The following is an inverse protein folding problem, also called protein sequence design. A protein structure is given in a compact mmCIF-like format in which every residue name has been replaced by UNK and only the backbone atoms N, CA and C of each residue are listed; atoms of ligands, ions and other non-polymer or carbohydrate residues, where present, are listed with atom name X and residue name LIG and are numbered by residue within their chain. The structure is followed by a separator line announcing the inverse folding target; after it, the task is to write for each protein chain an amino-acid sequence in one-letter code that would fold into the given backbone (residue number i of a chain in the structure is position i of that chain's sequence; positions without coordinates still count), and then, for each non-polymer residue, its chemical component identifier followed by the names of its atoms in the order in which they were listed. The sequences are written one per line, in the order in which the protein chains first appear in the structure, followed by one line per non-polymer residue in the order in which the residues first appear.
data_IF_831575400949
#
_entry.id   IF_831575400949
#
_cell.length_a   1.000
_cell.length_b   1.000
_cell.length_c   1.000
_cell.angle_alpha   90.00
_cell.angle_beta   90.00
_cell.angle_gamma   90.00
#
_symmetry.space_group_name_H-M   'P 1'
#
loop_
_entity.id
_entity.type
_entity.pdbx_description
1 polymer ?
#
# COMPACT_ATOMS: atom_id res chain seq x y z
N UNK A 1 8.58 -10.62 30.94
CA UNK A 1 8.64 -9.37 30.27
C UNK A 1 8.07 -10.20 28.72
N UNK A 2 6.66 -9.90 28.60
CA UNK A 2 6.70 -11.20 26.95
C UNK A 2 6.52 -9.39 26.06
N UNK A 3 7.33 -9.58 25.32
CA UNK A 3 7.38 -8.87 23.82
C UNK A 3 5.82 -9.42 23.43
N UNK A 4 5.34 -8.19 23.31
CA UNK A 4 3.96 -8.38 22.54
C UNK A 4 4.24 -9.13 20.89
N UNK A 5 3.91 -10.52 20.82
CA UNK A 5 4.27 -11.39 19.13
C UNK A 5 2.95 -9.78 18.62
N UNK A 6 3.71 -9.54 17.47
CA UNK A 6 3.02 -8.81 16.41
C UNK A 6 1.89 -9.83 15.75
N UNK A 7 0.94 -9.14 15.80
CA UNK A 7 -0.42 -9.40 15.23
C UNK A 7 -0.34 -10.07 14.30
N UNK A 8 0.08 -11.66 13.56
CA UNK A 8 0.25 -11.86 12.31
C UNK A 8 1.56 -11.87 11.97
N UNK A 9 2.94 -12.26 12.92
CA UNK A 9 4.55 -12.40 12.50
C UNK A 9 4.86 -13.01 11.39
N UNK A 10 3.93 -14.26 10.95
CA UNK A 10 3.89 -14.71 9.67
C UNK A 10 3.68 -14.09 8.74
N UNK A 11 3.07 -13.38 8.52
CA UNK A 11 2.54 -12.46 7.42
C UNK A 11 3.78 -11.16 7.14
N UNK A 12 4.03 -10.07 8.22
CA UNK A 12 5.46 -9.62 8.13
C UNK A 12 6.42 -10.18 7.84
N UNK A 13 6.64 -11.56 8.30
CA UNK A 13 8.02 -12.09 7.70
C UNK A 13 8.41 -12.52 6.10
N UNK A 14 7.49 -12.50 5.86
CA UNK A 14 7.21 -12.46 4.08
C UNK A 14 7.79 -10.84 3.67
N UNK A 15 8.57 -11.24 2.25
CA UNK A 15 8.79 -10.31 1.14
C UNK A 15 8.01 -10.00 0.62
N UNK A 16 7.33 -8.60 0.12
CA UNK A 16 6.15 -8.23 -0.64
C UNK A 16 6.55 -7.56 -1.81
N UNK A 17 6.10 -7.57 -2.48
CA UNK A 17 5.71 -6.37 -4.00
C UNK A 17 4.25 -6.47 -4.36
N UNK A 18 3.98 -5.07 -4.37
CA UNK A 18 2.70 -4.77 -4.59
C UNK A 18 1.89 -5.34 -3.12
N UNK A 19 0.45 -5.06 -3.59
CA UNK A 19 -0.54 -4.96 -2.17
C UNK A 19 -0.99 -6.54 -2.79
N UNK A 20 -0.67 -7.48 -1.82
CA UNK A 20 -1.18 -8.99 -2.41
C UNK A 20 -2.77 -9.00 -1.21
N UNK A 21 -2.43 -8.87 0.23
CA UNK A 21 -3.03 -8.44 1.18
C UNK A 21 -3.26 -7.80 2.14
N UNK A 22 -3.99 -6.63 2.36
CA UNK A 22 -4.10 -5.63 3.43
C UNK A 22 -3.95 -6.18 4.90
N UNK A 23 -2.80 -5.78 5.93
CA UNK A 23 -2.69 -6.09 6.87
C UNK A 23 -4.08 -6.42 7.47
N UNK A 24 -5.07 -5.06 7.34
CA UNK A 24 -6.04 -5.04 8.25
C UNK A 24 -6.95 -6.12 7.68
N UNK A 25 -7.14 -6.76 6.32
CA UNK A 25 -7.86 -7.88 6.21
C UNK A 25 -7.29 -9.21 6.66
N UNK A 26 -6.17 -9.44 7.26
CA UNK A 26 -6.08 -10.88 7.56
C UNK A 26 -6.67 -11.45 8.36
N UNK A 27 -7.22 -10.50 9.18
CA UNK A 27 -8.44 -11.05 10.74
C UNK A 27 -9.55 -11.54 9.70
N UNK A 28 -9.76 -11.16 9.05
CA UNK A 28 -11.51 -11.65 8.00
C UNK A 28 -11.21 -12.56 7.54
N UNK A 29 -9.87 -13.37 7.10
CA UNK A 29 -9.62 -14.32 6.61
C UNK A 29 -9.00 -15.38 6.98
N UNK A 30 -8.15 -15.73 7.90
CA UNK A 30 -6.97 -15.98 8.32
C UNK A 30 -6.91 -16.27 9.51
N UNK A 31 -6.25 -17.06 9.97
CA UNK A 31 -5.77 -16.78 12.12
C UNK A 31 -4.70 -16.39 11.95
N UNK A 32 -4.54 -15.54 13.13
CA UNK A 32 -3.06 -15.19 13.61
C UNK A 32 -2.27 -16.68 13.67
N UNK A 33 -2.29 -17.47 14.01
CA UNK A 33 -1.43 -18.43 14.46
C UNK A 33 -2.24 -20.12 14.27
N UNK A 34 -0.97 -21.11 13.87
CA UNK A 34 -1.48 -22.14 13.46
C UNK A 34 -0.83 -22.87 14.33
N UNK A 35 -1.80 -24.45 14.16
CA UNK A 35 -0.91 -25.38 15.48
C UNK A 35 0.41 -25.40 14.78
N UNK A 36 1.70 -26.11 15.55
CA UNK A 36 3.16 -26.34 14.76
C UNK A 36 3.17 -27.18 14.12
N UNK A 37 3.91 -27.64 12.90
CA UNK A 37 4.21 -28.53 11.91
C UNK A 37 4.45 -29.68 13.46
N UNK A 38 3.64 -31.49 13.22
CA UNK A 38 4.28 -32.11 13.69
C UNK A 38 5.76 -32.59 13.15
N UNK A 39 6.41 -33.31 14.31
CA UNK A 39 7.67 -33.76 14.51
C UNK A 39 8.08 -34.18 13.63
N UNK A 40 7.78 -34.96 13.21
CA UNK A 40 7.63 -36.14 11.41
C UNK A 40 7.65 -35.16 10.28
N UNK A 41 6.93 -34.59 10.18
CA UNK A 41 6.97 -33.27 8.96
C UNK A 41 8.47 -32.66 9.17
N UNK A 42 7.85 -31.85 9.93
CA UNK A 42 9.45 -30.90 10.45
C UNK A 42 10.96 -31.66 9.79
N UNK A 43 10.87 -32.44 10.33
CA UNK A 43 12.39 -33.48 10.53
C UNK A 43 12.55 -33.59 8.69
N UNK A 44 11.39 -34.29 8.23
CA UNK A 44 10.96 -34.09 6.82
C UNK A 44 11.71 -33.35 5.81
N UNK A 45 10.61 -32.13 6.28
CA UNK A 45 11.28 -30.67 5.63
C UNK A 45 12.73 -30.44 6.06
N UNK A 46 13.26 -30.54 7.08
CA UNK A 46 14.68 -30.51 7.16
C UNK A 46 15.89 -30.93 6.11
N UNK A 47 15.39 -32.04 6.23
CA UNK A 47 16.36 -33.15 5.91
C UNK A 47 16.05 -33.17 4.15
N UNK A 48 14.87 -32.53 3.73
CA UNK A 48 14.88 -32.39 2.01
C UNK A 48 15.12 -31.24 1.41
N UNK A 49 15.61 -29.73 2.68
CA UNK A 49 15.87 -28.49 2.35
C UNK A 49 17.34 -29.19 2.48
N UNK A 50 18.35 -29.62 3.79
CA UNK A 50 19.54 -30.53 3.67
C UNK A 50 20.13 -31.03 2.13
N UNK A 51 19.44 -32.03 2.17
CA UNK A 51 19.82 -32.05 0.31
C UNK A 51 19.35 -31.71 -0.64
N UNK A 52 18.81 -30.43 -0.63
CA UNK A 52 18.32 -29.38 -1.58
C UNK A 52 19.64 -29.03 -2.72
N UNK A 53 19.93 -28.96 -4.10
CA UNK A 53 20.68 -28.70 -4.49
C UNK A 53 20.61 -28.07 -5.68
N UNK A 54 20.95 -26.64 -5.54
CA UNK A 54 20.38 -24.92 -6.15
C UNK A 54 20.62 -25.98 -7.93
N UNK A 55 19.60 -25.80 -8.96
CA UNK A 55 20.13 -26.13 -10.38
C UNK A 55 19.70 -27.74 -10.55
N UNK A 56 19.40 -28.91 -9.19
CA UNK A 56 19.11 -29.84 -9.15
C UNK A 56 17.32 -30.53 -9.92
N UNK A 57 17.34 -31.23 -11.00
CA UNK A 57 15.69 -31.33 -11.09
C UNK A 57 15.16 -32.50 -9.91
N UNK A 58 16.47 -33.31 -9.46
CA UNK A 58 15.58 -34.29 -8.60
C UNK A 58 15.68 -34.05 -7.34
N UNK A 59 16.49 -33.40 -6.62
CA UNK A 59 16.81 -32.67 -5.10
C UNK A 59 15.22 -31.42 -5.05
N UNK A 60 15.10 -30.78 -6.26
CA UNK A 60 13.92 -29.75 -6.29
C UNK A 60 12.72 -30.52 -6.37
N UNK A 61 12.27 -31.89 -6.88
CA UNK A 61 11.47 -32.68 -7.18
C UNK A 61 10.79 -33.07 -5.63
N UNK A 62 11.93 -33.62 -5.11
CA UNK A 62 11.43 -34.52 -3.61
C UNK A 62 11.34 -33.09 -2.54
N UNK A 63 12.23 -31.90 -2.42
CA UNK A 63 11.64 -30.65 -2.09
C UNK A 63 10.20 -30.66 -2.38
N UNK A 64 9.59 -30.16 -3.29
CA UNK A 64 8.61 -29.59 -3.84
C UNK A 64 7.46 -30.68 -3.91
N UNK A 65 7.69 -32.21 -3.57
CA UNK A 65 6.75 -33.35 -3.19
C UNK A 65 6.34 -33.13 -1.51
N UNK A 66 7.15 -32.91 -0.55
CA UNK A 66 7.71 -32.88 0.71
C UNK A 66 6.73 -31.33 1.14
N UNK A 67 7.03 -30.28 0.89
CA UNK A 67 6.70 -28.93 0.92
C UNK A 67 4.81 -28.83 0.61
N UNK A 68 5.17 -29.29 -0.96
CA UNK A 68 3.22 -28.94 -1.35
C UNK A 68 2.60 -29.93 -0.77
N UNK A 69 2.72 -31.59 -0.96
CA UNK A 69 1.46 -32.60 -0.52
C UNK A 69 1.74 -32.71 0.88
N UNK A 70 2.92 -32.60 2.01
CA UNK A 70 2.75 -33.12 3.49
C UNK A 70 3.00 -32.07 3.95
N UNK A 71 3.44 -30.77 3.94
CA UNK A 71 3.75 -29.62 4.42
C UNK A 71 2.12 -28.83 4.46
N UNK A 72 1.99 -28.20 3.12
CA UNK A 72 0.65 -27.78 2.95
C UNK A 72 -0.59 -28.51 2.85
N UNK A 73 -0.27 -29.81 2.77
CA UNK A 73 -1.69 -31.05 2.97
C UNK A 73 -2.36 -30.73 1.78
N UNK A 74 -1.38 -30.87 0.55
CA UNK A 74 -2.53 -30.26 -1.12
C UNK A 74 -2.60 -32.45 -1.32
N UNK A 75 -3.35 -32.65 -1.70
CA UNK A 75 -3.58 -34.49 -1.63
C UNK A 75 -2.81 -34.16 -3.70
N UNK A 76 -1.81 -35.49 -3.03
CA UNK A 76 -0.87 -35.95 -4.53
C UNK A 76 -1.63 -36.59 -5.77
N UNK A 77 -3.17 -36.41 -4.77
CA UNK A 77 -4.19 -37.30 -6.02
C UNK A 77 -4.91 -36.02 -6.78
N UNK A 78 -4.44 -35.04 -6.49
CA UNK A 78 -5.25 -33.77 -7.22
C UNK A 78 -4.11 -33.15 -7.85
N UNK A 79 -2.88 -33.84 -8.39
CA UNK A 79 -1.66 -32.99 -8.47
C UNK A 79 -1.38 -33.77 -10.32
N UNK A 80 -1.43 -32.63 -11.07
CA UNK A 80 -1.05 -32.88 -12.62
C UNK A 80 0.24 -32.89 -12.81
N UNK A 81 1.42 -33.53 -12.84
CA UNK A 81 2.28 -33.43 -12.95
C UNK A 81 2.89 -33.37 -14.26
N UNK A 82 3.59 -31.92 -14.97
CA UNK A 82 3.63 -32.10 -16.19
C UNK A 82 2.17 -32.13 -16.77
N UNK A 83 1.32 -30.79 -16.92
CA UNK A 83 -0.19 -30.64 -17.14
C UNK A 83 0.24 -30.23 -18.87
N UNK A 84 -0.86 -30.58 -19.46
CA UNK A 84 -1.44 -30.53 -21.43
C UNK A 84 -1.09 -29.21 -21.45
N UNK A 85 -1.36 -29.66 -22.79
CA UNK A 85 -1.49 -28.06 -23.56
C UNK A 85 -2.49 -27.12 -23.16
N UNK A 86 -3.21 -27.76 -22.80
CA UNK A 86 -4.33 -26.95 -21.69
C UNK A 86 -4.23 -25.54 -21.10
N UNK A 87 -2.77 -26.13 -19.96
CA UNK A 87 -1.88 -25.30 -19.40
C UNK A 87 -1.22 -24.51 -20.00
N UNK A 88 -0.87 -24.20 -21.22
CA UNK A 88 -0.08 -23.59 -22.07
C UNK A 88 -0.57 -22.48 -22.59
N UNK A 89 0.01 -21.01 -22.30
CA UNK A 89 0.14 -20.08 -22.54
C UNK A 89 0.91 -19.29 -23.62
N UNK A 90 0.41 -19.03 -25.02
CA UNK A 90 1.72 -18.79 -25.65
C UNK A 90 2.11 -16.95 -25.43
N UNK A 91 2.95 -16.77 -25.05
CA UNK A 91 3.88 -15.62 -24.68
C UNK A 91 3.93 -14.10 -25.76
N UNK A 92 4.11 -13.17 -25.43
CA UNK A 92 4.28 -11.87 -26.56
C UNK A 92 5.20 -12.09 -27.31
N UNK A 93 6.32 -12.79 -26.94
CA UNK A 93 7.58 -13.58 -27.60
C UNK A 93 7.73 -14.39 -28.51
N UNK A 94 6.43 -15.59 -28.57
CA UNK A 94 6.20 -16.30 -29.09
C UNK A 94 6.48 -17.73 -28.55
N UNK A 95 6.91 -17.64 -27.12
CA UNK A 95 7.16 -19.05 -26.41
C UNK A 95 6.39 -19.23 -25.73
N UNK A 96 6.16 -20.82 -25.41
CA UNK A 96 5.28 -21.19 -24.87
C UNK A 96 5.21 -20.91 -22.81
N UNK A 97 4.74 -20.49 -22.22
CA UNK A 97 4.44 -20.90 -20.96
C UNK A 97 3.62 -21.65 -20.28
N UNK A 98 3.81 -22.60 -19.50
CA UNK A 98 2.88 -23.33 -18.89
C UNK A 98 3.65 -23.95 -17.68
N UNK A 99 2.38 -24.24 -16.81
CA UNK A 99 3.29 -24.64 -14.93
C UNK A 99 3.44 -25.87 -14.93
N UNK A 100 4.63 -26.32 -14.04
CA UNK A 100 5.20 -27.55 -14.23
C UNK A 100 4.61 -28.42 -13.41
N UNK A 101 3.76 -27.75 -12.59
CA UNK A 101 2.52 -28.44 -11.70
C UNK A 101 1.19 -27.96 -11.39
N UNK A 102 0.53 -28.27 -11.54
CA UNK A 102 -1.13 -27.92 -11.33
C UNK A 102 -1.81 -28.84 -10.38
N UNK A 103 -2.52 -27.82 -9.21
CA UNK A 103 -3.14 -28.83 -8.09
C UNK A 103 -4.55 -28.62 -8.73
N UNK A 104 -5.58 -29.11 -8.76
CA UNK A 104 -6.90 -29.03 -9.40
C UNK A 104 -7.71 -29.43 -7.90
N UNK A 105 -8.40 -28.77 -7.61
CA UNK A 105 -9.49 -29.61 -6.16
C UNK A 105 -10.57 -30.13 -6.92
N UNK A 106 -11.64 -30.51 -6.34
CA UNK A 106 -13.36 -31.21 -6.96
C UNK A 106 -13.97 -30.02 -7.52
N UNK A 107 -13.66 -29.16 -7.09
CA UNK A 107 -14.53 -27.39 -7.43
C UNK A 107 -13.51 -27.18 -8.55
N UNK A 108 -12.57 -27.69 -9.45
CA UNK A 108 -12.23 -26.48 -10.45
C UNK A 108 -11.11 -25.74 -9.92
N UNK A 109 -11.10 -25.05 -8.80
CA UNK A 109 -9.98 -24.82 -7.84
C UNK A 109 -8.45 -24.83 -7.95
N UNK A 110 -8.17 -24.39 -8.82
CA UNK A 110 -6.60 -24.01 -9.75
C UNK A 110 -5.36 -23.96 -8.37
N UNK A 111 -4.33 -24.45 -8.37
CA UNK A 111 -2.80 -23.75 -7.90
C UNK A 111 -1.80 -24.10 -8.72
N UNK A 112 -1.66 -23.17 -10.04
CA UNK A 112 -0.54 -23.84 -10.89
C UNK A 112 0.80 -23.07 -10.46
N UNK A 113 1.92 -24.11 -10.25
CA UNK A 113 3.34 -24.03 -10.02
C UNK A 113 4.34 -23.85 -11.10
N UNK A 114 4.60 -22.90 -11.05
CA UNK A 114 5.97 -22.95 -12.30
C UNK A 114 7.32 -22.98 -11.04
N UNK A 115 8.53 -23.89 -11.77
CA UNK A 115 9.32 -24.52 -11.09
C UNK A 115 10.27 -23.90 -12.32
N UNK A 116 11.35 -23.15 -11.65
CA UNK A 116 12.19 -22.31 -12.57
C UNK A 116 14.05 -22.60 -11.65
N UNK A 117 14.24 -23.99 -12.09
CA UNK A 117 15.83 -24.71 -11.44
C UNK A 117 16.94 -23.80 -11.71
N UNK A 118 16.86 -23.00 -13.25
CA UNK A 118 18.00 -22.64 -13.47
C UNK A 118 18.07 -21.26 -13.02
N UNK A 119 17.91 -20.64 -12.25
CA UNK A 119 17.18 -18.96 -11.74
C UNK A 119 17.82 -18.68 -10.68
N UNK A 120 19.00 -17.99 -10.16
CA UNK A 120 19.37 -18.22 -8.78
C UNK A 120 18.69 -17.07 -8.37
N UNK A 121 18.12 -16.31 -8.49
CA UNK A 121 16.91 -15.03 -7.46
C UNK A 121 16.05 -15.06 -8.41
N UNK A 122 14.66 -14.52 -8.26
CA UNK A 122 13.34 -14.81 -8.73
C UNK A 122 13.19 -13.26 -8.76
N UNK A 123 12.79 -12.30 -9.42
CA UNK A 123 12.92 -11.02 -9.64
C UNK A 123 14.19 -10.38 -9.86
N UNK A 124 15.47 -10.80 -9.98
CA UNK A 124 16.72 -10.02 -10.51
C UNK A 124 17.05 -10.58 -11.79
N UNK A 125 17.82 -9.91 -12.97
CA UNK A 125 18.19 -10.16 -14.23
C UNK A 125 16.78 -11.34 -14.59
N UNK A 126 17.40 -12.77 -14.96
CA UNK A 126 17.03 -13.83 -16.29
C UNK A 126 15.47 -14.11 -14.92
N UNK A 127 14.92 -14.23 -13.46
CA UNK A 127 14.52 -14.35 -12.63
C UNK A 127 13.25 -12.91 -13.11
N UNK A 128 13.88 -11.96 -13.27
CA UNK A 128 12.59 -10.78 -13.32
C UNK A 128 11.66 -11.43 -14.54
N UNK A 129 12.68 -11.98 -15.56
CA UNK A 129 11.48 -12.34 -16.78
C UNK A 129 10.92 -13.91 -16.94
N UNK A 130 11.33 -14.58 -15.87
CA UNK A 130 10.42 -15.69 -15.38
C UNK A 130 9.31 -14.84 -14.47
N UNK A 131 9.43 -14.27 -13.68
CA UNK A 131 8.42 -13.52 -12.89
C UNK A 131 7.24 -13.03 -14.37
N UNK A 132 7.59 -12.02 -14.72
CA UNK A 132 6.81 -11.66 -16.02
C UNK A 132 6.10 -12.33 -16.14
N UNK A 133 6.49 -13.22 -16.90
CA UNK A 133 6.17 -14.32 -17.44
C UNK A 133 5.20 -14.92 -16.90
N UNK A 134 5.31 -15.52 -15.42
CA UNK A 134 3.80 -16.23 -15.10
C UNK A 134 2.65 -15.17 -14.78
N UNK A 135 3.23 -14.21 -14.69
CA UNK A 135 2.31 -12.55 -14.96
C UNK A 135 1.57 -12.70 -16.36
N UNK A 136 1.98 -12.80 -17.20
CA UNK A 136 1.14 -13.08 -18.25
C UNK A 136 0.91 -14.29 -18.51
N UNK A 137 0.96 -15.18 -17.98
CA UNK A 137 0.27 -16.54 -18.10
C UNK A 137 -0.64 -16.20 -17.36
N UNK A 138 -0.73 -16.07 -15.82
CA UNK A 138 -2.23 -15.62 -15.27
C UNK A 138 -3.21 -14.58 -15.85
N UNK A 139 -2.90 -14.17 -16.77
CA UNK A 139 -3.70 -12.92 -17.31
C UNK A 139 -4.45 -13.53 -18.69
N UNK A 140 -3.71 -14.32 -18.98
CA UNK A 140 -3.87 -15.23 -20.87
C UNK A 140 -5.50 -16.11 -19.66
N UNK A 141 -4.71 -16.86 -18.96
CA UNK A 141 -5.16 -18.45 -18.44
C UNK A 141 -6.78 -17.61 -17.67
N UNK A 142 -6.89 -16.36 -17.36
CA UNK A 142 -7.53 -16.05 -15.87
C UNK A 142 -7.60 -16.36 -14.69
N UNK A 143 -6.47 -16.88 -14.68
CA UNK A 143 -6.54 -17.74 -13.34
C UNK A 143 -5.43 -16.74 -11.98
N UNK A 144 -6.45 -16.29 -11.05
CA UNK A 144 -6.24 -15.53 -10.17
C UNK A 144 -4.65 -15.98 -8.96
N UNK A 145 -4.20 -16.55 -8.85
CA UNK A 145 -2.62 -16.81 -8.35
C UNK A 145 -2.05 -17.88 -8.98
N UNK A 146 -1.24 -18.01 -8.82
CA UNK A 146 0.03 -18.88 -8.79
C UNK A 146 1.31 -18.92 -7.90
N UNK A 147 1.73 -20.33 -7.97
CA UNK A 147 3.33 -20.25 -7.28
C UNK A 147 3.91 -20.20 -8.06
N UNK A 148 5.55 -19.44 -7.60
CA UNK A 148 6.55 -19.49 -8.49
C UNK A 148 8.01 -19.81 -7.87
N UNK A 149 8.61 -20.85 -7.82
CA UNK A 149 10.03 -21.02 -7.24
C UNK A 149 10.98 -21.43 -8.09
N UNK A 150 12.19 -21.58 -7.61
CA UNK A 150 13.20 -21.93 -7.69
C UNK A 150 14.52 -23.24 -6.44
N UNK A 151 13.04 -23.44 -5.26
CA UNK A 151 13.30 -24.24 -4.73
C UNK A 151 13.63 -23.27 -3.48
N UNK A 152 14.34 -22.28 -3.45
CA UNK A 152 14.97 -21.75 -2.40
C UNK A 152 14.27 -20.02 -2.00
N UNK A 153 13.44 -19.77 -2.97
CA UNK A 153 12.23 -18.67 -3.00
C UNK A 153 10.93 -18.95 -3.71
N UNK A 154 9.85 -18.93 -2.30
CA UNK A 154 8.38 -19.24 -2.90
C UNK A 154 7.19 -18.34 -2.77
N UNK A 155 7.54 -17.84 -4.04
CA UNK A 155 6.70 -16.09 -4.38
C UNK A 155 5.39 -16.69 -5.03
N UNK A 156 3.86 -16.30 -3.82
CA UNK A 156 2.45 -16.35 -4.66
C UNK A 156 2.58 -14.76 -5.38
N UNK A 157 2.11 -15.44 -6.55
CA UNK A 157 1.97 -14.36 -7.43
C UNK A 157 0.17 -13.96 -7.70
N UNK A 158 -0.23 -12.45 -7.21
CA UNK A 158 -1.21 -12.44 -8.30
C UNK A 158 -1.02 -11.56 -9.30
N UNK A 159 -2.41 -11.87 -10.18
CA UNK A 159 -1.79 -10.86 -11.34
C UNK A 159 -3.78 -10.25 -11.83
N UNK A 160 -3.80 -8.68 -11.68
CA UNK A 160 -4.98 -8.05 -12.79
C UNK A 160 -4.95 -8.04 -14.23
N UNK A 161 -5.43 -7.12 -14.57
CA UNK A 161 -5.37 -6.36 -15.81
C UNK A 161 -3.94 -5.65 -15.85
N UNK A 162 -3.83 -4.63 -15.00
CA UNK A 162 -3.06 -3.36 -15.39
C UNK A 162 -2.18 -3.64 -13.75
N UNK A 163 -2.44 -4.20 -12.88
CA UNK A 163 -1.93 -4.70 -11.29
C UNK A 163 -0.85 -5.91 -11.65
N UNK A 164 -0.01 -6.16 -10.60
CA UNK A 164 -0.15 -7.91 -9.88
C UNK A 164 1.01 -7.26 -8.59
N UNK A 165 0.49 -8.38 -7.95
CA UNK A 165 1.24 -7.94 -6.62
C UNK A 165 2.21 -9.79 -6.26
N UNK A 166 2.69 -9.41 -5.00
CA UNK A 166 3.48 -10.72 -4.96
C UNK A 166 3.45 -10.83 -3.23
N UNK A 167 3.87 -11.82 -2.70
CA UNK A 167 4.55 -12.76 -1.57
C UNK A 167 5.16 -13.58 -1.53
N UNK A 168 6.48 -13.27 -1.18
CA UNK A 168 7.47 -14.27 -0.90
C UNK A 168 8.24 -14.87 0.12
N UNK A 169 8.05 -15.86 0.39
CA UNK A 169 9.20 -16.51 1.06
C UNK A 169 10.49 -17.41 0.47
N UNK A 170 11.26 -17.47 1.50
CA UNK A 170 12.77 -17.45 1.65
C UNK A 170 13.18 -18.67 2.45
N UNK A 171 13.86 -19.99 2.02
CA UNK A 171 13.70 -21.76 2.52
C UNK A 171 14.84 -20.56 3.94
N UNK A 172 15.85 -20.01 3.27
CA UNK A 172 17.04 -19.65 4.44
C UNK A 172 16.27 -19.30 5.64
N UNK A 173 14.73 -18.68 5.64
CA UNK A 173 14.19 -18.30 6.85
C UNK A 173 13.47 -19.21 7.47
N UNK A 174 13.37 -20.77 6.92
CA UNK A 174 12.55 -21.37 7.11
C UNK A 174 12.21 -22.06 8.72
N UNK A 175 13.65 -22.01 9.12
CA UNK A 175 13.90 -22.58 10.89
C UNK A 175 14.64 -21.46 11.29
N UNK A 176 14.32 -20.86 12.38
CA UNK A 176 14.71 -20.23 13.50
C UNK A 176 14.80 -20.74 14.63
N UNK A 177 15.94 -20.98 15.25
CA UNK A 177 16.57 -21.68 16.44
C UNK A 177 15.83 -22.87 16.21
N UNK A 178 16.36 -23.68 15.04
CA UNK A 178 16.50 -25.19 14.51
C UNK A 178 14.19 -25.10 14.69
N UNK A 179 13.52 -24.46 14.87
CA UNK A 179 12.22 -24.50 14.75
C UNK A 179 11.36 -24.07 13.04
N UNK A 180 10.09 -24.18 13.09
CA UNK A 180 9.49 -24.24 11.79
C UNK A 180 9.52 -22.56 11.86
N UNK A 181 9.92 -21.89 10.93
CA UNK A 181 9.57 -20.12 11.35
C UNK A 181 8.17 -19.76 10.77
N UNK A 182 8.11 -18.81 11.05
CA UNK A 182 6.70 -18.20 10.82
C UNK A 182 6.69 -17.75 9.02
N UNK A 183 7.49 -17.80 8.44
CA UNK A 183 7.41 -17.70 6.78
C UNK A 183 6.93 -19.27 6.12
N UNK A 184 6.94 -20.52 7.06
CA UNK A 184 6.62 -21.85 6.86
C UNK A 184 5.00 -21.81 7.35
N UNK A 185 4.86 -21.15 8.35
CA UNK A 185 3.22 -20.98 8.64
C UNK A 185 2.69 -20.14 7.52
N UNK A 186 3.21 -19.08 7.26
CA UNK A 186 2.72 -18.28 6.07
C UNK A 186 2.43 -19.21 4.86
N UNK A 187 3.11 -20.00 4.28
CA UNK A 187 2.97 -21.07 3.44
C UNK A 187 1.46 -21.92 3.85
N UNK A 188 1.87 -22.41 5.12
CA UNK A 188 0.76 -23.42 5.01
C UNK A 188 -0.83 -22.42 5.43
N UNK A 189 -0.65 -21.21 5.75
CA UNK A 189 -2.20 -20.60 6.28
C UNK A 189 -2.42 -20.08 4.83
N UNK A 190 -1.48 -19.59 3.97
CA UNK A 190 -1.85 -19.15 2.42
C UNK A 190 -2.13 -20.17 1.15
N UNK A 191 -1.67 -21.35 1.56
CA UNK A 191 -1.55 -22.37 0.58
C UNK A 191 -2.07 -23.74 0.75
N UNK A 192 -3.25 -23.92 2.02
CA UNK A 192 -3.66 -25.31 2.90
C UNK A 192 -5.33 -25.12 1.81
N UNK A 193 -5.50 -26.06 1.79
CA UNK A 193 -6.84 -26.83 0.44
C UNK A 193 -7.72 -25.65 1.01
N UNK A 194 -8.23 -25.65 2.28
CA UNK A 194 -9.32 -24.97 2.95
C UNK A 194 -9.22 -23.54 3.02
N UNK A 195 -8.05 -22.81 2.08
CA UNK A 195 -7.72 -21.61 1.73
C UNK A 195 -7.79 -21.54 0.11
N UNK A 196 -7.23 -22.34 -0.33
CA UNK A 196 -7.17 -22.64 -2.14
C UNK A 196 -8.26 -23.18 -2.76
N UNK A 197 -9.14 -23.58 -1.97
CA UNK A 197 -10.26 -24.42 -2.52
C UNK A 197 -11.36 -23.63 -1.15
N UNK A 198 -12.99 -24.26 -1.71
CA UNK A 198 -14.40 -24.02 -1.38
C UNK A 198 -15.33 -24.57 -1.81
N UNK A 199 -15.90 -25.41 -0.60
CA UNK A 199 -17.34 -26.09 -0.46
C UNK A 199 -18.38 -25.54 -1.44
N UNK A 200 -18.58 -23.96 -1.20
CA UNK A 200 -19.48 -23.38 -1.62
C UNK A 200 -19.30 -22.55 -2.83
N UNK A 201 -20.01 -22.78 -4.74
CA UNK A 201 -19.96 -22.55 -5.81
C UNK A 201 -20.39 -21.06 -5.58
N UNK A 202 -20.96 -20.45 -5.05
CA UNK A 202 -21.09 -19.11 -4.60
C UNK A 202 -19.81 -18.10 -4.11
N UNK A 203 -19.23 -18.79 -3.40
CA UNK A 203 -18.11 -17.92 -2.97
C UNK A 203 -16.81 -18.00 -3.28
N UNK A 204 -15.72 -17.39 -3.02
CA UNK A 204 -14.64 -17.57 -3.46
C UNK A 204 -13.85 -17.88 -2.60
N UNK A 205 -12.46 -19.18 -3.09
CA UNK A 205 -11.81 -18.87 -1.78
C UNK A 205 -10.94 -17.92 -0.74
N UNK A 206 -10.67 -18.04 0.09
CA UNK A 206 -10.15 -17.30 1.11
C UNK A 206 -9.20 -16.56 0.58
N UNK A 207 -8.10 -17.24 -0.39
CA UNK A 207 -7.31 -16.21 -0.29
C UNK A 207 -7.50 -15.63 -1.39
N UNK A 208 -8.40 -15.96 -2.88
CA UNK A 208 -9.04 -15.10 -3.41
C UNK A 208 -9.82 -13.98 -3.24
N UNK A 209 -11.06 -14.18 -2.03
CA UNK A 209 -11.58 -13.43 -0.97
C UNK A 209 -10.75 -12.16 -0.67
N UNK A 210 -9.71 -12.71 0.32
CA UNK A 210 -8.90 -11.47 0.66
C UNK A 210 -7.90 -10.45 0.14
N UNK A 211 -7.27 -11.02 -1.49
CA UNK A 211 -7.25 -10.17 -2.03
C UNK A 211 -7.79 -9.63 -2.75
N UNK A 212 -9.21 -9.85 -3.30
CA UNK A 212 -10.02 -9.00 -3.59
C UNK A 212 -10.74 -7.93 -2.55
N UNK A 213 -11.12 -8.48 -1.16
CA UNK A 213 -11.66 -7.36 -0.16
C UNK A 213 -10.13 -6.48 -0.41
N UNK A 214 -8.45 -6.41 -0.18
CA UNK A 214 -7.72 -5.62 0.45
C UNK A 214 -7.64 -5.04 -1.04
N UNK A 215 -8.15 -5.18 -2.61
CA UNK A 215 -8.12 -4.12 -3.27
C UNK A 215 -9.05 -3.79 -3.91
N UNK A 216 -10.54 -3.69 -3.13
CA UNK A 216 -11.36 -3.27 -3.22
C UNK A 216 -11.16 -1.71 -2.05
N UNK A 217 -10.92 -2.13 -0.89
CA UNK A 217 -10.29 -1.44 0.20
C UNK A 217 -9.22 -0.47 -0.35
N UNK A 218 -8.43 -0.75 -1.16
CA UNK A 218 -7.67 0.19 -1.54
C UNK A 218 -8.08 1.57 -2.30
N UNK A 219 -9.02 0.75 -3.21
CA UNK A 219 -9.76 1.53 -4.23
C UNK A 219 -10.60 2.59 -3.32
N UNK A 220 -11.47 2.46 -2.53
CA UNK A 220 -12.34 3.06 -1.78
C UNK A 220 -11.72 3.64 -1.17
N UNK A 221 -10.45 3.61 -0.39
CA UNK A 221 -9.93 4.50 0.30
C UNK A 221 -8.78 5.51 -0.80
N UNK A 222 -8.46 5.48 -1.72
CA UNK A 222 -7.83 5.86 -2.81
C UNK A 222 -9.56 7.16 -3.22
N UNK A 223 -10.14 6.22 -3.34
CA UNK A 223 -11.68 7.79 -4.06
C UNK A 223 -12.18 8.24 -3.13
N UNK A 224 -12.20 8.09 -1.48
CA UNK A 224 -12.01 8.42 -0.05
C UNK A 224 -11.45 9.74 0.06
N UNK A 225 -10.40 9.15 -0.29
CA UNK A 225 -9.33 10.60 0.03
C UNK A 225 -9.20 11.52 -1.36
N UNK A 226 -9.36 11.06 -2.32
CA UNK A 226 -9.38 12.29 -3.13
C UNK A 226 -10.83 12.96 -3.27
N UNK A 227 -11.82 12.49 -2.98
CA UNK A 227 -13.49 12.98 -2.83
C UNK A 227 -13.03 14.00 -1.47
N UNK A 228 -12.13 13.79 -0.48
CA UNK A 228 -11.87 14.45 0.57
C UNK A 228 -11.38 15.90 0.07
N UNK A 229 -10.22 16.16 -0.49
CA UNK A 229 -9.57 16.71 -1.24
C UNK A 229 -10.05 17.49 -1.85
N UNK A 230 -10.87 16.75 -2.44
CA UNK A 230 -11.86 18.09 -3.18
C UNK A 230 -12.67 18.70 -2.42
N UNK A 231 -13.51 17.81 -1.66
CA UNK A 231 -14.25 18.93 -0.59
C UNK A 231 -13.68 19.87 0.23
N UNK A 232 -11.96 19.68 0.45
CA UNK A 232 -11.20 20.56 0.81
C UNK A 232 -10.72 21.98 0.07
N UNK A 233 -10.64 21.61 -1.13
CA UNK A 233 -10.55 22.79 -2.35
C UNK A 233 -11.40 23.45 -2.16
N UNK A 234 -13.05 22.87 -2.23
CA UNK A 234 -13.98 23.28 -3.04
C UNK A 234 -14.40 24.20 -1.74
N UNK A 235 -14.69 23.61 0.12
CA UNK A 235 -14.00 24.58 1.20
C UNK A 235 -13.10 25.73 1.13
N UNK A 236 -12.05 25.78 0.86
CA UNK A 236 -11.01 26.77 0.35
C UNK A 236 -11.63 27.56 -0.31
N UNK A 237 -12.15 27.71 -1.63
CA UNK A 237 -12.83 28.55 -2.67
C UNK A 237 -14.07 29.07 -1.92
N UNK A 238 -14.78 28.43 -0.97
CA UNK A 238 -15.94 29.39 -0.64
C UNK A 238 -15.74 30.08 0.21
N UNK A 239 -14.65 29.34 1.21
CA UNK A 239 -14.45 30.47 1.79
C UNK A 239 -13.64 31.66 2.34
N UNK A 240 -13.13 31.76 0.74
CA UNK A 240 -12.29 33.00 0.41
C UNK A 240 -12.83 33.82 -0.98
N UNK A 241 -14.02 33.35 -1.26
CA UNK A 241 -14.73 34.02 -2.91
C UNK A 241 -14.97 35.16 -2.41
N UNK A 242 -15.36 35.96 -1.51
CA UNK A 242 -15.78 37.44 -1.42
C UNK A 242 -14.40 38.05 -1.40
N UNK A 243 -12.98 37.96 -1.11
CA UNK A 243 -11.99 38.40 -1.06
C UNK A 243 -11.29 37.95 -2.27
N UNK A 244 -11.41 37.08 -2.80
CA UNK A 244 -11.38 36.60 -4.10
C UNK A 244 -11.28 37.37 -5.24
N UNK A 245 -13.25 37.63 -5.63
CA UNK A 245 -13.98 38.47 -6.24
C UNK A 245 -13.21 39.92 -6.62
N UNK A 246 -12.61 40.69 -5.25
CA UNK A 246 -12.02 41.80 -5.41
C UNK A 246 -10.67 41.58 -5.59
N UNK A 247 -9.66 40.82 -5.88
CA UNK A 247 -8.58 40.70 -6.52
C UNK A 247 -8.56 39.65 -7.95
N UNK A 248 -9.88 39.24 -8.66
CA UNK A 248 -9.74 38.67 -9.87
C UNK A 248 -9.67 39.74 -10.79
N UNK A 249 -9.87 40.73 -10.64
CA UNK A 249 -9.93 42.35 -11.68
C UNK A 249 -8.30 42.29 -11.83
N UNK A 250 -7.54 42.03 -10.52
CA UNK A 250 -6.73 42.72 -10.97
C UNK A 250 -5.29 41.59 -11.34
N UNK A 251 -5.70 40.25 -10.79
CA UNK A 251 -4.90 38.98 -11.65
C UNK A 251 -5.57 38.26 -12.40
N UNK A 252 -6.60 38.33 -13.03
CA UNK A 252 -7.08 38.06 -14.51
C UNK A 252 -6.98 36.81 -14.74
N UNK A 253 -7.34 35.96 -13.67
CA UNK A 253 -7.54 34.07 -13.92
C UNK A 253 -9.01 33.97 -13.99
N UNK A 254 -9.30 32.48 -14.33
CA UNK A 254 -10.62 32.17 -14.61
C UNK A 254 -10.74 31.03 -13.18
N UNK A 255 -12.32 30.46 -13.50
CA UNK A 255 -12.89 29.81 -12.53
C UNK A 255 -11.81 28.25 -12.23
N UNK A 256 -11.48 27.98 -13.34
CA UNK A 256 -10.83 26.67 -13.86
C UNK A 256 -9.08 26.76 -12.89
N UNK A 257 -8.60 28.01 -13.28
CA UNK A 257 -7.25 28.10 -13.05
C UNK A 257 -7.24 28.69 -11.42
N UNK A 258 -8.43 29.36 -10.62
CA UNK A 258 -8.47 29.10 -9.33
C UNK A 258 -9.12 28.07 -8.83
N UNK A 259 -9.48 26.99 -9.47
CA UNK A 259 -9.59 25.42 -8.90
C UNK A 259 -8.22 25.02 -8.58
N UNK A 260 -7.59 25.43 -9.69
CA UNK A 260 -5.87 24.10 -9.89
C UNK A 260 -5.28 25.02 -8.79
N UNK A 261 -5.03 26.25 -8.42
CA UNK A 261 -4.81 26.89 -7.29
C UNK A 261 -5.30 26.62 -6.39
N UNK A 262 -6.43 26.47 -6.22
CA UNK A 262 -6.60 25.90 -4.59
C UNK A 262 -6.06 24.68 -4.53
N UNK A 263 -6.56 23.75 -5.47
CA UNK A 263 -6.14 22.42 -5.24
C UNK A 263 -4.26 22.28 -5.48
N UNK A 264 -3.17 23.53 -5.78
CA UNK A 264 -2.27 23.16 -5.56
C UNK A 264 -2.11 23.71 -3.85
N UNK A 265 -2.80 24.62 -3.05
CA UNK A 265 -2.61 24.63 -1.89
C UNK A 265 -2.64 23.62 -0.77
N UNK A 266 -4.13 22.77 -1.29
CA UNK A 266 -4.40 22.05 -0.44
C UNK A 266 -3.21 20.74 -0.91
N UNK A 267 -2.60 20.17 -1.92
CA UNK A 267 -1.83 19.38 -1.99
C UNK A 267 -0.30 20.14 -1.15
N UNK A 268 -0.23 21.12 -0.79
CA UNK A 268 1.10 21.45 -0.05
C UNK A 268 0.68 21.18 1.00
N UNK A 269 -0.50 21.04 1.74
CA UNK A 269 -0.81 20.89 2.97
C UNK A 269 -1.03 18.79 3.29
N UNK A 270 -0.87 18.34 1.93
CA UNK A 270 -1.11 17.21 2.10
C UNK A 270 0.35 16.48 1.85
N UNK A 271 1.29 17.07 1.15
CA UNK A 271 2.52 16.67 1.15
C UNK A 271 3.37 16.61 2.39
N UNK A 272 3.52 18.19 3.13
CA UNK A 272 3.39 18.66 4.71
C UNK A 272 3.43 17.45 5.79
N UNK A 273 1.93 16.88 5.59
CA UNK A 273 1.39 16.11 6.41
C UNK A 273 2.34 14.78 6.47
N UNK A 274 2.29 14.22 5.03
CA UNK A 274 3.05 13.12 4.68
C UNK A 274 4.47 13.20 5.18
N UNK A 275 4.87 14.08 4.92
CA UNK A 275 6.67 14.36 5.12
C UNK A 275 6.79 14.93 6.94
N UNK A 276 5.76 15.07 7.62
CA UNK A 276 5.61 14.96 8.88
C UNK A 276 5.70 13.02 9.65
N UNK A 277 4.64 12.93 8.81
CA UNK A 277 3.95 11.18 9.09
C UNK A 277 5.48 10.53 9.05
N UNK A 278 6.60 10.95 7.98
CA UNK A 278 7.76 10.25 7.86
C UNK A 278 8.82 10.40 8.37
N UNK A 279 8.41 11.18 9.48
CA UNK A 279 10.01 12.04 10.36
C UNK A 279 10.91 13.08 9.41
N UNK A 280 10.39 13.31 7.90
CA UNK A 280 11.02 14.02 7.08
C UNK A 280 11.01 15.54 7.44
N UNK A 281 10.10 15.69 8.46
CA UNK A 281 10.43 17.24 9.12
C UNK A 281 10.47 17.38 10.46
N UNK A 282 11.12 18.30 11.10
CA UNK A 282 11.35 18.22 12.78
C UNK A 282 10.31 18.17 13.38
N UNK A 283 9.41 17.57 13.68
CA UNK A 283 8.08 17.80 14.39
C UNK A 283 8.24 17.88 15.73
N UNK A 284 9.06 17.06 16.42
CA UNK A 284 9.69 16.83 17.84
C UNK A 284 10.39 18.32 18.14
N UNK A 285 10.63 19.48 17.11
CA UNK A 285 11.24 20.58 17.93
C UNK A 285 10.16 21.12 18.43
N UNK A 286 10.04 21.65 19.55
CA UNK A 286 8.57 22.79 20.25
C UNK A 286 8.42 24.33 18.90
N UNK A 287 9.52 24.67 18.72
CA UNK A 287 9.37 26.25 17.69
C UNK A 287 8.54 25.68 16.29
N UNK A 288 9.29 24.44 15.74
CA UNK A 288 8.05 24.20 14.45
C UNK A 288 7.02 23.65 14.83
N UNK A 289 6.68 22.74 16.25
CA UNK A 289 5.41 22.08 16.14
C UNK A 289 4.48 22.88 16.95
N UNK A 290 4.84 23.69 17.11
CA UNK A 290 4.07 25.18 17.87
C UNK A 290 3.84 26.02 17.16
N UNK A 291 4.86 26.85 16.34
CA UNK A 291 4.66 27.88 14.88
C UNK A 291 4.32 27.78 13.71
N UNK A 292 4.50 26.32 13.17
CA UNK A 292 4.75 25.74 11.74
C UNK A 292 3.68 24.34 11.31
N UNK A 293 4.22 23.53 12.25
CA UNK A 293 3.79 22.32 11.73
C UNK A 293 2.50 21.84 11.72
N UNK A 294 1.60 21.60 10.81
CA UNK A 294 0.59 21.03 10.62
C UNK A 294 -0.31 20.18 11.92
N UNK A 295 0.04 19.38 12.04
CA UNK A 295 0.18 18.33 13.20
C UNK A 295 -0.40 19.28 14.72
N UNK A 296 0.99 20.45 15.14
CA UNK A 296 0.39 21.20 16.44
C UNK A 296 -0.98 22.24 15.53
N UNK A 297 -0.96 22.68 14.68
CA UNK A 297 -1.77 23.84 14.30
C UNK A 297 -3.16 22.80 14.53
N UNK A 298 -3.24 21.49 14.21
CA UNK A 298 -4.54 20.87 14.30
C UNK A 298 -4.96 20.64 15.42
N UNK A 299 -3.93 20.52 16.16
CA UNK A 299 -4.25 20.02 17.73
C UNK A 299 -4.30 21.37 18.40
N UNK A 300 -3.82 22.40 18.14
CA UNK A 300 -4.52 23.33 18.82
C UNK A 300 -5.79 24.01 18.05
N UNK A 301 -5.90 23.33 17.33
CA UNK A 301 -7.12 24.27 16.55
C UNK A 301 -8.62 23.20 17.09
N UNK A 302 -8.32 21.74 17.12
CA UNK A 302 -8.95 20.60 17.90
C UNK A 302 -9.47 21.06 19.37
N UNK A 303 -8.38 21.10 19.99
CA UNK A 303 -8.35 22.29 21.71
C UNK A 303 -9.37 22.98 21.93
N UNK A 304 -9.45 23.82 20.60
CA UNK A 304 -10.16 25.51 20.86
C UNK A 304 -11.56 24.93 19.90
N UNK A 305 -12.10 23.64 19.58
CA UNK A 305 -12.94 23.65 19.15
C UNK A 305 -14.28 22.91 19.75
N UNK A 306 -13.91 22.63 21.53
CA UNK A 306 -14.86 21.87 22.04
C UNK A 306 -15.81 23.04 22.81
N UNK A 307 -17.34 22.68 22.80
CA UNK A 307 -18.51 23.79 23.31
C UNK A 307 -19.07 24.56 22.59
N UNK A 308 -19.17 25.85 23.09
CA UNK A 308 -19.57 26.99 22.57
C UNK A 308 -17.79 27.71 21.97
N UNK A 309 -17.14 27.14 22.58
CA UNK A 309 -15.86 27.79 21.40
C UNK A 309 -15.47 27.23 19.53
N UNK A 310 -16.77 26.79 19.01
CA UNK A 310 -16.28 26.34 17.64
C UNK A 310 -16.88 27.89 17.35
N UNK A 311 -17.71 28.72 17.71
CA UNK A 311 -18.50 29.83 17.19
C UNK A 311 -17.20 30.96 16.97
N UNK A 312 -16.26 30.67 18.36
CA UNK A 312 -14.87 31.77 17.71
C UNK A 312 -14.26 31.32 17.36
N UNK A 313 -13.88 30.33 16.69
CA UNK A 313 -13.52 29.77 15.43
C UNK A 313 -13.35 30.16 14.00
N UNK A 314 -14.84 30.65 14.22
CA UNK A 314 -15.76 31.29 12.77
C UNK A 314 -14.89 32.65 12.54
N UNK A 315 -14.83 33.37 14.00
CA UNK A 315 -14.29 34.78 14.04
C UNK A 315 -12.53 35.07 14.17
N UNK A 316 -12.22 33.91 13.96
CA UNK A 316 -10.44 34.01 14.39
C UNK A 316 -9.59 33.52 12.89
N UNK A 317 -8.67 34.36 12.92
CA UNK A 317 -7.76 34.32 11.38
C UNK A 317 -6.42 34.12 11.78
N UNK A 318 -6.15 33.65 12.67
CA UNK A 318 -4.87 32.81 12.85
C UNK A 318 -4.07 32.25 11.98
N UNK A 319 -5.22 31.07 11.77
CA UNK A 319 -4.12 29.49 11.40
C UNK A 319 -3.99 29.64 9.72
N UNK A 320 -4.68 30.39 9.23
CA UNK A 320 -4.37 31.24 7.47
C UNK A 320 -2.96 31.32 7.60
N UNK A 321 -2.50 32.52 8.20
CA UNK A 321 -1.27 33.00 8.07
C UNK A 321 0.26 32.43 8.60
N UNK A 322 -0.35 31.39 9.69
CA UNK A 322 0.41 30.30 9.81
C UNK A 322 0.33 29.40 8.84
N UNK A 323 -0.59 29.33 8.09
CA UNK A 323 -0.16 28.38 7.14
C UNK A 323 0.62 28.73 5.69
N UNK A 324 0.60 29.88 5.37
CA UNK A 324 1.16 30.68 4.78
C UNK A 324 3.10 30.54 5.35
N UNK A 325 2.84 30.74 6.32
CA UNK A 325 4.34 30.92 6.84
C UNK A 325 5.07 29.37 6.73
N UNK A 326 4.27 28.64 6.60
CA UNK A 326 4.96 27.41 6.61
C UNK A 326 5.06 26.89 4.95
N UNK A 327 4.30 27.03 3.88
CA UNK A 327 4.68 27.30 2.49
C UNK A 327 5.78 28.26 2.03
N UNK A 328 6.36 29.06 2.76
CA UNK A 328 7.36 29.88 2.88
C UNK A 328 8.12 28.90 3.30
N UNK A 329 8.27 28.50 4.65
CA UNK A 329 9.06 27.83 5.03
C UNK A 329 9.96 26.52 4.18
N UNK A 330 9.24 25.83 3.54
CA UNK A 330 8.94 24.66 2.88
C UNK A 330 9.93 24.85 1.70
N UNK A 331 9.49 26.01 0.88
CA UNK A 331 9.83 26.69 -0.40
C UNK A 331 11.48 26.99 -0.17
N UNK A 332 11.69 28.24 1.20
CA UNK A 332 12.82 28.58 1.34
C UNK A 332 14.00 27.56 2.02
N UNK A 333 13.72 26.98 3.06
CA UNK A 333 14.03 26.37 3.75
C UNK A 333 14.09 26.84 4.97
N UNK A 334 15.04 26.48 5.71
CA UNK A 334 15.73 26.94 7.06
C UNK A 334 17.10 26.46 7.34
N UNK A 335 18.44 27.69 6.89
CA UNK A 335 19.39 27.46 7.51
C UNK A 335 19.73 27.44 9.39
N UNK A 336 19.10 27.81 9.69
CA UNK A 336 18.84 28.64 11.46
C UNK A 336 19.28 26.86 12.22
N UNK A 337 20.45 26.65 12.91
CA UNK A 337 20.99 25.38 13.90
C UNK A 337 20.26 24.91 14.57
N UNK A 338 18.95 25.64 15.23
CA UNK A 338 17.71 25.43 16.04
C UNK A 338 17.03 24.80 15.15
N UNK A 339 16.89 24.60 13.91
CA UNK A 339 15.62 23.85 13.19
C UNK A 339 16.04 24.41 11.63
N UNK A 340 16.89 23.20 11.64
CA UNK A 340 17.25 23.18 10.22
C UNK A 340 16.25 22.80 9.07
N UNK A 341 16.00 22.88 7.73
CA UNK A 341 14.92 22.43 6.90
C UNK A 341 15.22 22.86 5.56
N UNK A 342 15.42 21.39 4.76
CA UNK A 342 16.12 21.57 3.35
C UNK A 342 15.09 22.35 2.43
N UNK A 343 15.99 22.58 1.73
CA UNK A 343 15.17 23.46 0.41
C UNK A 343 14.15 22.71 -0.25
N UNK A 344 12.86 22.44 0.03
CA UNK A 344 12.23 21.47 -0.91
C UNK A 344 11.53 22.22 -2.58
N UNK A 345 11.46 23.45 -2.21
CA UNK A 345 11.45 24.15 -3.93
C UNK A 345 10.53 23.20 -4.57
N UNK A 346 10.54 23.62 -5.97
CA UNK A 346 9.69 23.27 -6.57
C UNK A 346 8.33 24.19 -7.27
N UNK A 347 7.43 23.50 -8.32
CA UNK A 347 6.51 24.48 -8.63
C UNK A 347 5.46 24.35 -7.57
N UNK A 348 5.39 23.31 -6.58
CA UNK A 348 4.45 23.10 -5.79
C UNK A 348 4.49 24.11 -4.62
N UNK A 349 5.34 24.23 -3.65
CA UNK A 349 5.75 25.39 -2.62
C UNK A 349 6.33 26.80 -3.14
N UNK A 350 5.99 27.11 -4.52
CA UNK A 350 6.76 28.20 -4.91
C UNK A 350 5.48 29.13 -4.82
N UNK A 351 5.52 29.99 -4.02
CA UNK A 351 4.80 31.43 -4.03
C UNK A 351 3.95 32.19 -5.73
N UNK A 352 3.11 32.56 -5.09
CA UNK A 352 2.17 33.57 -5.98
C UNK A 352 3.01 34.15 -7.13
N UNK A 353 2.83 34.68 -7.75
CA UNK A 353 3.38 36.26 -8.66
C UNK A 353 2.56 36.92 -9.69
N UNK A 354 2.31 37.95 -9.38
CA UNK A 354 1.55 39.18 -10.21
C UNK A 354 1.76 38.87 -11.76
N UNK A 355 3.27 38.61 -11.93
CA UNK A 355 3.57 39.08 -13.00
C UNK A 355 3.93 37.97 -14.06
N UNK A 356 3.63 36.72 -13.49
CA UNK A 356 3.63 35.41 -14.05
C UNK A 356 2.67 35.57 -14.94
N UNK A 357 3.22 34.98 -16.12
CA UNK A 357 2.68 34.46 -17.46
C UNK A 357 1.49 33.57 -17.33
N UNK A 358 1.47 32.56 -16.24
CA UNK A 358 0.65 31.32 -16.33
C UNK A 358 -0.18 32.24 -14.74
N UNK A 359 -1.52 32.10 -15.57
CA UNK A 359 -2.77 32.37 -14.77
C UNK A 359 -2.67 31.63 -13.27
N UNK A 360 -2.54 30.30 -13.15
CA UNK A 360 -3.05 29.58 -11.93
C UNK A 360 -1.74 30.19 -11.08
N UNK A 361 -0.87 30.74 -11.43
CA UNK A 361 0.25 31.30 -10.47
C UNK A 361 -0.44 32.43 -10.30
N UNK A 362 -0.79 33.55 -10.51
CA UNK A 362 -1.85 34.61 -10.27
C UNK A 362 -3.31 34.51 -9.27
N UNK A 363 -3.63 33.15 -10.07
CA UNK A 363 -4.66 32.82 -9.05
C UNK A 363 -4.31 32.31 -7.31
N UNK A 364 -3.21 31.51 -7.54
CA UNK A 364 -2.13 31.56 -6.46
C UNK A 364 -2.13 32.49 -5.62
N UNK A 365 -1.26 33.78 -6.34
CA UNK A 365 -1.01 34.82 -4.98
C UNK A 365 -2.42 35.30 -4.32
N UNK A 366 -3.44 35.13 -5.18
CA UNK A 366 -4.81 35.90 -4.88
C UNK A 366 -5.20 35.20 -3.87
N UNK A 367 -4.92 33.84 -3.35
CA UNK A 367 -5.12 32.85 -2.39
C UNK A 367 -3.99 33.66 -1.16
N UNK A 368 -3.13 33.66 -1.82
CA UNK A 368 -1.52 33.97 -0.32
C UNK A 368 -1.95 35.29 -0.08
N UNK A 369 -2.51 36.43 -0.55
CA UNK A 369 -2.74 37.69 -0.29
C UNK A 369 -4.14 38.62 0.41
N UNK A 370 -4.71 37.33 0.57
CA UNK A 370 -6.44 37.74 1.19
C UNK A 370 -6.25 37.96 2.13
N UNK A 371 -7.07 39.16 2.77
CA UNK A 371 -7.36 39.72 4.21
C UNK A 371 -8.96 39.99 4.23
N UNK A 372 -9.33 39.43 5.41
CA UNK A 372 -8.88 38.22 6.53
C UNK A 372 -9.36 36.80 5.01
N UNK A 373 -7.94 36.47 5.65
CA UNK A 373 -8.11 34.59 4.63
C UNK A 373 -9.36 34.07 5.04
N UNK A 374 -9.47 32.64 5.13
CA UNK A 374 -9.95 31.48 5.47
C UNK A 374 -10.16 31.73 6.85
N UNK A 375 -11.44 32.13 7.80
CA UNK A 375 -10.82 31.47 9.47
C UNK A 375 -10.46 30.57 9.99
N UNK A 376 -10.03 30.20 10.56
CA UNK A 376 -10.00 29.62 11.88
C UNK A 376 -10.33 27.80 12.10
N UNK A 377 -11.80 28.23 11.50
CA UNK A 377 -12.66 27.14 11.78
C UNK A 377 -12.62 26.38 10.37
N UNK A 378 -12.49 27.03 9.34
CA UNK A 378 -11.99 26.82 7.71
C UNK A 378 -10.75 26.10 7.51
N UNK A 379 -10.07 26.58 8.11
CA UNK A 379 -8.70 25.97 8.16
C UNK A 379 -8.78 24.64 9.10
N UNK A 380 -9.57 24.80 10.11
CA UNK A 380 -9.64 23.77 11.42
C UNK A 380 -10.31 22.62 10.48
N UNK A 381 -11.45 22.55 9.47
CA UNK A 381 -12.18 21.95 8.56
C UNK A 381 -11.53 21.39 7.86
N UNK A 382 -10.83 22.26 6.42
CA UNK A 382 -9.76 21.57 5.54
C UNK A 382 -8.95 20.81 6.18
N UNK A 383 -8.21 20.93 7.39
CA UNK A 383 -7.48 20.14 7.90
C UNK A 383 -7.70 18.40 9.10
N UNK A 384 -9.05 18.86 9.58
CA UNK A 384 -10.21 17.41 9.32
C UNK A 384 -9.82 16.67 7.93
N UNK A 385 -10.80 17.11 7.06
CA UNK A 385 -10.73 16.70 5.39
C UNK A 385 -9.58 16.28 5.23
N UNK A 386 -7.85 16.71 5.77
CA UNK A 386 -6.62 15.86 5.12
C UNK A 386 -6.37 14.72 6.07
N UNK A 387 -7.13 14.69 7.18
CA UNK A 387 -6.12 13.98 8.15
C UNK A 387 -6.94 12.56 9.02
N UNK A 388 -8.44 13.29 8.99
CA UNK A 388 -9.48 12.17 9.25
C UNK A 388 -10.21 11.48 9.04
N UNK A 389 -10.18 10.02 8.70
CA UNK A 389 -10.07 9.03 7.93
C UNK A 389 -11.41 8.48 8.80
N UNK A 390 -12.93 8.61 8.03
CA UNK A 390 -13.66 7.78 9.00
C UNK A 390 -13.71 6.34 8.27
N UNK A 391 -12.99 5.49 8.86
CA UNK A 391 -13.00 4.17 8.51
C UNK A 391 -14.28 3.70 9.63
N UNK A 392 -15.13 3.54 9.07
CA UNK A 392 -16.60 2.47 9.19
C UNK A 392 -15.86 0.98 9.48
N UNK A 393 -15.70 1.66 11.06
CA UNK A 393 -15.31 0.11 11.81
C UNK A 393 -16.56 -0.48 11.43
N UNK A 394 -17.78 -1.65 10.73
CA UNK A 394 -18.39 -2.86 11.24
C UNK A 394 -17.89 -3.52 12.15
N UNK A 395 -18.34 -2.56 13.44
CA UNK A 395 -18.15 -3.46 14.82
C UNK A 395 -18.98 -4.62 14.22
N UNK A 396 -19.10 -6.36 14.95
CA UNK A 396 -18.97 -7.60 14.05
C UNK A 396 -20.99 -7.44 14.73
#
# INVERSE_FOLDING_TARGET
MSMGREQYDWWTSLKHGGLLIAPGKLNQYFPAEIEPLPRRQTEQVRRDLTRFIPGDSQSLTYLLDTVLEEVLGLDRRLWFKNPGPEWSQKAITGENIRPRRVWVDAHEHALPVFVEKDITRIGIGRGRRTASRVVEWLRKADKKVALLTNGRQWRIIHAGADYYAWAESDTDQWFVEGQPGPQVDALRILLNPSTLGTDSTDEPPSLWAAIQASRQGQAELSAELGERVRRAVELLIRESAVSIDTLRDEAKFSNNDLYIAANRIIMRCVIILFAEARDLLPRDNSTYHTSYGLQGLREQLDRMSGGHAQERLRHSYSAWPRLLALFRLMYHGSLHEAMPIPTYGGQLFAPGDVAARDPITRALLAFEQIDPGPSDAAVYRILELLTKSKIKVRQG
#
